data_IF_136639083278
#
_entry.id   IF_136639083278
#
_cell.length_a   1.000
_cell.length_b   1.000
_cell.length_c   1.000
_cell.angle_alpha   90.00
_cell.angle_beta   90.00
_cell.angle_gamma   90.00
#
_symmetry.space_group_name_H-M   'P 1'
#
loop_
_entity.id
_entity.type
_entity.pdbx_description
1 polymer ?
#
# COMPACT_ATOMS: atom_id res chain seq x y z
N UNK A 1 16.42 -13.91 9.75
CA UNK A 1 15.64 -13.37 10.27
C UNK A 1 15.16 -12.51 11.52
N UNK A 2 15.22 -11.04 11.65
CA UNK A 2 15.92 -10.12 12.37
C UNK A 2 14.87 -9.98 13.38
N UNK A 3 15.23 -10.20 14.87
CA UNK A 3 14.68 -9.62 16.15
C UNK A 3 15.00 -8.63 15.92
N UNK A 4 13.99 -7.39 15.93
CA UNK A 4 14.21 -5.96 16.60
C UNK A 4 13.32 -5.49 17.95
N UNK A 5 13.98 -4.81 18.38
CA UNK A 5 13.25 -3.81 19.99
C UNK A 5 12.64 -2.77 18.92
N UNK A 6 11.31 -2.85 19.55
CA UNK A 6 9.79 -1.78 19.19
C UNK A 6 9.47 -1.18 20.74
N UNK A 7 9.59 -0.01 20.84
CA UNK A 7 9.51 0.45 22.03
C UNK A 7 9.52 -0.34 23.37
N UNK A 8 10.66 -0.60 22.90
CA UNK A 8 10.92 -1.87 24.52
C UNK A 8 10.34 -3.63 24.23
N UNK A 9 9.95 -3.60 23.31
CA UNK A 9 9.19 -4.82 23.13
C UNK A 9 9.85 -5.65 21.97
N UNK A 10 10.35 -6.72 22.41
CA UNK A 10 11.23 -7.63 21.37
C UNK A 10 10.16 -8.24 20.08
N UNK A 11 10.36 -7.95 18.96
CA UNK A 11 9.21 -8.72 17.91
C UNK A 11 10.63 -9.10 17.06
N UNK A 12 9.75 -10.36 16.41
CA UNK A 12 10.37 -11.46 15.54
C UNK A 12 9.41 -11.75 14.30
N UNK A 13 9.99 -11.79 12.92
CA UNK A 13 8.78 -12.34 12.24
C UNK A 13 8.91 -13.79 11.57
N UNK A 14 8.59 -14.52 11.86
CA UNK A 14 8.61 -15.97 12.09
C UNK A 14 7.67 -17.12 11.07
N UNK A 15 8.40 -17.23 10.38
CA UNK A 15 7.35 -18.64 9.99
C UNK A 15 5.93 -17.80 9.33
N UNK A 16 6.01 -16.57 8.63
CA UNK A 16 4.61 -15.70 8.34
C UNK A 16 4.12 -14.81 9.00
N UNK A 17 4.23 -15.30 10.52
CA UNK A 17 3.77 -14.67 11.58
C UNK A 17 4.37 -13.36 12.20
N UNK A 18 4.12 -12.49 13.31
CA UNK A 18 4.31 -12.00 14.15
C UNK A 18 4.36 -12.03 15.25
N UNK A 19 5.55 -12.81 16.37
CA UNK A 19 5.72 -12.83 17.62
C UNK A 19 6.02 -11.62 18.26
N UNK A 20 5.68 -11.18 19.47
CA UNK A 20 6.00 -9.88 20.28
C UNK A 20 5.90 -10.48 21.89
N UNK A 21 7.51 -10.88 22.20
CA UNK A 21 8.15 -11.49 23.36
C UNK A 21 7.59 -12.39 23.60
N UNK A 22 7.95 -12.78 22.24
CA UNK A 22 7.63 -14.25 22.12
C UNK A 22 6.74 -15.07 22.03
N UNK A 23 5.36 -14.16 21.82
CA UNK A 23 4.30 -14.75 21.84
C UNK A 23 3.25 -14.28 20.37
N UNK A 24 2.77 -15.18 20.10
CA UNK A 24 2.04 -14.41 18.43
C UNK A 24 1.24 -13.34 18.70
N UNK A 25 1.36 -12.09 17.50
CA UNK A 25 0.65 -11.57 17.44
C UNK A 25 0.06 -11.41 16.32
N UNK A 26 -1.78 -11.19 16.37
CA UNK A 26 -2.17 -10.85 14.97
C UNK A 26 -2.77 -9.00 15.00
N UNK A 27 -2.37 -8.56 13.81
CA UNK A 27 -2.65 -6.77 13.90
C UNK A 27 -3.95 -6.38 13.78
N UNK A 28 -4.62 -5.73 14.21
CA UNK A 28 -6.17 -4.58 13.85
C UNK A 28 -5.26 -3.35 13.48
N UNK A 29 -4.72 -3.53 12.23
CA UNK A 29 -4.22 -1.87 11.73
C UNK A 29 -5.09 -0.86 11.46
N UNK A 30 -5.17 0.40 11.73
CA UNK A 30 -6.60 1.46 11.48
C UNK A 30 -5.44 2.39 10.70
N UNK A 31 -5.60 2.22 9.31
CA UNK A 31 -5.06 3.58 8.34
C UNK A 31 -5.61 4.88 8.53
N UNK A 32 -5.33 5.92 9.55
CA UNK A 32 -6.06 7.31 9.44
C UNK A 32 -6.10 8.21 8.21
N UNK A 33 -6.78 8.70 7.29
CA UNK A 33 -6.32 9.12 6.55
C UNK A 33 -6.05 10.71 6.52
N UNK A 34 -4.98 11.50 7.49
CA UNK A 34 -4.72 12.70 8.36
C UNK A 34 -3.39 13.38 7.26
N UNK A 35 -3.39 14.34 7.51
CA UNK A 35 -2.32 15.23 6.82
C UNK A 35 -1.26 15.28 8.00
N UNK A 36 -0.58 14.14 7.96
CA UNK A 36 0.61 14.43 8.90
C UNK A 36 1.77 15.66 9.70
N UNK A 37 1.50 16.57 8.14
CA UNK A 37 2.27 17.65 8.40
C UNK A 37 1.17 18.83 8.96
N UNK A 38 0.05 18.30 9.03
CA UNK A 38 -0.48 19.47 10.40
C UNK A 38 -0.51 19.05 11.71
N UNK A 39 -0.05 19.90 12.70
CA UNK A 39 -0.10 19.97 13.77
C UNK A 39 -1.72 19.47 14.26
N UNK A 40 -2.51 20.58 13.80
CA UNK A 40 -4.06 20.08 14.53
C UNK A 40 -4.71 18.80 14.18
N UNK A 41 -4.21 18.58 12.97
CA UNK A 41 -4.63 17.02 12.82
C UNK A 41 -4.14 15.98 13.52
N UNK A 42 -2.86 16.03 13.90
CA UNK A 42 -1.96 15.10 14.51
C UNK A 42 -2.86 15.27 16.27
N UNK A 43 -2.99 16.44 16.72
CA UNK A 43 -3.22 16.65 17.72
C UNK A 43 -4.76 16.17 18.32
N UNK A 44 -5.63 16.12 17.01
CA UNK A 44 -6.65 15.71 17.02
C UNK A 44 -7.03 14.13 17.09
N UNK A 45 -5.91 13.75 16.48
CA UNK A 45 -5.60 11.85 16.56
C UNK A 45 -4.80 11.63 17.45
N UNK A 46 -4.45 12.41 18.30
CA UNK A 46 -3.64 12.08 19.37
C UNK A 46 -5.25 12.01 20.45
N UNK A 47 -5.85 12.66 20.84
CA UNK A 47 -7.28 13.06 21.58
C UNK A 47 -7.97 11.76 21.54
N UNK A 48 -7.81 10.83 19.94
CA UNK A 48 -8.73 10.06 19.83
C UNK A 48 -8.10 8.20 20.01
N UNK A 49 -6.97 8.78 20.24
CA UNK A 49 -5.66 7.27 20.55
C UNK A 49 -6.81 5.91 21.40
N UNK A 50 -7.14 6.75 22.44
CA UNK A 50 -7.83 5.75 23.72
C UNK A 50 -9.48 5.38 22.70
N UNK A 51 -10.13 6.10 22.10
CA UNK A 51 -11.15 5.49 21.42
C UNK A 51 -10.63 4.56 20.32
N UNK A 52 -9.86 4.58 19.97
CA UNK A 52 -9.57 3.75 18.86
C UNK A 52 -8.77 2.29 19.27
N UNK A 53 -7.63 2.60 20.54
CA UNK A 53 -7.68 1.76 21.61
C UNK A 53 -8.46 0.82 21.82
N UNK A 54 -9.23 1.10 22.74
CA UNK A 54 -10.95 0.60 22.82
C UNK A 54 -11.26 -0.54 21.66
N UNK A 55 -11.08 0.12 20.67
CA UNK A 55 -11.96 -0.49 19.65
C UNK A 55 -11.27 -2.07 18.89
N UNK A 56 -9.67 -1.99 19.79
CA UNK A 56 -9.31 -3.23 19.90
C UNK A 56 -7.78 -3.02 18.66
N UNK A 57 -7.96 -1.40 18.29
CA UNK A 57 -6.64 -1.72 17.21
C UNK A 57 -5.30 -1.69 18.33
N UNK A 58 -4.19 -1.96 17.57
CA UNK A 58 -3.49 -2.14 17.91
C UNK A 58 -2.11 -2.09 17.39
N UNK A 59 -2.29 -1.28 16.25
CA UNK A 59 -1.35 -1.13 15.00
C UNK A 59 -1.60 0.67 14.32
N UNK A 60 -1.34 1.40 14.24
CA UNK A 60 -1.79 2.40 13.27
C UNK A 60 -0.79 2.72 12.04
N UNK A 61 -1.09 2.85 10.95
CA UNK A 61 -0.28 2.48 9.55
C UNK A 61 -1.01 4.18 9.47
N UNK A 62 0.51 5.36 9.27
CA UNK A 62 0.73 6.52 9.06
C UNK A 62 0.88 6.80 7.75
N UNK A 63 -0.15 7.80 6.78
CA UNK A 63 0.51 7.97 5.33
C UNK A 63 1.55 9.28 5.39
N UNK A 64 2.58 9.35 5.18
CA UNK A 64 3.42 10.47 4.89
C UNK A 64 3.47 10.96 3.21
N UNK A 65 2.39 12.31 2.92
CA UNK A 65 2.58 12.44 1.49
C UNK A 65 3.69 13.44 1.20
N UNK A 66 4.10 13.19 0.01
CA UNK A 66 5.60 14.17 -0.13
C UNK A 66 5.01 15.32 -0.26
N UNK A 67 4.01 15.50 -1.22
CA UNK A 67 3.59 17.10 -1.33
C UNK A 67 3.05 17.49 0.26
N UNK A 68 2.70 16.93 1.18
CA UNK A 68 2.75 17.68 2.31
C UNK A 68 4.18 18.14 2.94
N UNK A 69 4.92 17.36 2.55
CA UNK A 69 5.90 17.16 3.26
C UNK A 69 7.34 18.13 2.79
N UNK A 70 6.99 18.10 1.51
CA UNK A 70 8.06 18.39 0.59
C UNK A 70 7.18 19.49 -0.10
N UNK A 71 6.98 20.60 0.07
CA UNK A 71 6.06 21.17 -1.10
C UNK A 71 6.87 21.71 -2.53
N UNK A 72 8.20 21.57 -2.29
CA UNK A 72 8.79 22.52 -3.21
C UNK A 72 9.71 21.65 -4.23
N UNK A 73 9.20 20.42 -3.40
CA UNK A 73 9.37 18.95 -4.66
C UNK A 73 11.32 18.78 -5.05
N UNK A 74 11.68 18.87 -3.78
CA UNK A 74 13.25 18.80 -4.41
C UNK A 74 14.26 17.99 -3.23
N UNK A 75 13.45 17.01 -2.48
CA UNK A 75 13.40 15.41 -2.00
C UNK A 75 14.26 16.06 -0.36
N UNK A 76 13.61 17.19 0.25
CA UNK A 76 14.00 17.54 1.54
C UNK A 76 12.82 17.69 2.34
N UNK A 77 12.75 17.51 3.38
CA UNK A 77 11.34 17.44 4.65
C UNK A 77 11.80 18.85 5.20
N UNK A 78 10.84 19.70 4.34
CA UNK A 78 10.71 20.76 4.80
C UNK A 78 9.63 21.00 6.55
N UNK A 79 8.82 20.31 6.66
CA UNK A 79 8.16 20.47 7.75
C UNK A 79 8.47 19.98 9.40
N UNK A 80 7.86 20.92 10.51
CA UNK A 80 8.37 20.38 11.68
C UNK A 80 7.75 18.73 11.64
N UNK A 81 9.06 17.97 11.98
CA UNK A 81 8.40 16.22 12.50
C UNK A 81 8.25 16.26 13.87
N UNK A 82 8.20 17.40 14.63
CA UNK A 82 8.03 17.23 16.20
C UNK A 82 6.93 16.66 16.66
N UNK A 83 5.68 17.33 15.83
CA UNK A 83 4.26 16.74 16.43
C UNK A 83 4.15 15.21 15.39
N UNK A 84 4.90 15.00 14.99
CA UNK A 84 4.60 13.40 14.00
C UNK A 84 5.44 12.42 15.33
N UNK A 85 6.38 12.63 15.51
CA UNK A 85 7.64 11.97 16.77
C UNK A 85 6.22 12.08 18.04
N UNK A 86 5.98 12.99 18.27
CA UNK A 86 4.97 12.60 19.54
C UNK A 86 3.68 12.05 19.66
N UNK A 87 3.42 11.95 17.95
CA UNK A 87 1.80 11.18 17.85
C UNK A 87 2.30 9.65 17.92
N UNK A 88 3.74 8.85 17.26
CA UNK A 88 4.48 8.41 16.98
C UNK A 88 4.58 7.35 18.65
N UNK A 89 4.87 8.22 19.51
CA UNK A 89 5.27 8.21 21.21
C UNK A 89 3.93 7.61 21.79
N UNK A 90 2.88 8.56 21.74
CA UNK A 90 1.95 8.49 22.36
C UNK A 90 0.97 7.86 21.95
N UNK A 91 0.77 6.78 20.58
CA UNK A 91 0.81 5.69 20.41
C UNK A 91 1.71 4.24 20.77
N UNK A 92 2.48 4.22 20.90
CA UNK A 92 3.40 3.62 21.36
C UNK A 92 3.40 3.57 22.77
N UNK A 93 2.99 4.43 23.80
CA UNK A 93 2.97 4.59 24.93
C UNK A 93 1.39 3.54 25.11
N UNK A 94 0.43 3.63 24.40
CA UNK A 94 -0.71 3.11 24.51
C UNK A 94 -0.55 1.35 23.81
N UNK A 95 0.49 1.17 24.22
CA UNK A 95 0.65 -0.27 23.97
C UNK A 95 0.37 -0.54 22.31
N UNK A 96 0.19 0.07 21.28
CA UNK A 96 -0.05 -0.17 19.81
C UNK A 96 1.65 0.16 19.40
N UNK A 97 1.29 -0.56 17.96
CA UNK A 97 2.64 -0.08 17.10
C UNK A 97 2.09 0.74 15.96
N UNK A 98 3.34 1.09 15.62
CA UNK A 98 2.76 2.31 14.44
C UNK A 98 3.62 1.63 13.27
N UNK A 99 3.24 1.64 11.68
CA UNK A 99 4.00 1.47 10.47
C UNK A 99 3.49 2.53 9.96
N UNK A 100 4.32 2.98 9.16
CA UNK A 100 4.84 4.82 8.21
C UNK A 100 4.68 4.06 6.97
N UNK A 101 3.50 4.63 5.88
CA UNK A 101 3.88 4.40 4.61
C UNK A 101 4.42 5.76 3.89
N UNK A 102 4.92 5.80 2.98
CA UNK A 102 5.68 6.81 2.29
C UNK A 102 5.14 7.33 1.23
N UNK A 103 4.24 7.91 1.45
CA UNK A 103 3.27 8.29 -0.62
C UNK A 103 4.18 8.96 -1.38
N UNK A 104 4.88 8.65 -2.66
CA UNK A 104 5.61 9.33 -3.56
C UNK A 104 4.86 9.30 -4.88
N UNK A 105 3.37 8.27 -5.13
CA UNK A 105 3.31 8.35 -6.46
C UNK A 105 1.99 8.50 -6.33
N UNK A 106 0.68 8.72 -5.35
CA UNK A 106 -0.21 9.68 -5.18
C UNK A 106 -1.85 8.60 -5.15
N UNK A 107 -1.38 7.15 -5.66
CA UNK A 107 -2.67 6.89 -5.66
C UNK A 107 -3.45 6.34 -4.15
N UNK A 108 -2.63 6.40 -3.02
CA UNK A 108 -3.07 6.42 -1.93
C UNK A 108 -3.27 7.71 -1.14
N UNK A 109 -3.95 8.65 -2.56
CA UNK A 109 -4.24 10.06 -2.11
C UNK A 109 -3.36 10.87 -2.18
N UNK A 110 -1.72 10.67 -2.33
CA UNK A 110 -0.66 11.95 -2.48
C UNK A 110 -0.78 12.41 -3.64
N UNK A 111 0.01 13.40 -3.71
CA UNK A 111 0.29 14.18 -5.00
C UNK A 111 1.62 14.33 -5.06
N UNK A 112 2.55 14.44 -6.23
CA UNK A 112 3.62 15.07 -6.54
C UNK A 112 3.75 16.43 -6.33
N UNK A 113 4.60 16.91 -5.73
CA UNK A 113 4.61 18.46 -5.29
C UNK A 113 4.75 19.06 -6.33
N UNK A 114 3.83 20.65 -6.62
CA UNK A 114 4.44 21.49 -7.71
C UNK A 114 5.84 21.86 -8.13
N UNK A 115 6.65 21.73 -6.87
CA UNK A 115 7.39 22.60 -6.97
C UNK A 115 8.83 20.89 -7.81
N UNK A 116 8.40 20.39 -7.54
CA UNK A 116 9.08 19.22 -8.69
C UNK A 116 8.34 19.37 -10.01
N UNK A 117 7.42 19.47 -10.50
CA UNK A 117 6.67 20.21 -11.83
C UNK A 117 7.62 21.18 -12.57
N UNK A 118 7.87 21.77 -11.55
CA UNK A 118 8.79 23.31 -12.06
C UNK A 118 10.29 23.05 -12.22
N UNK A 119 10.33 22.58 -11.73
CA UNK A 119 11.77 21.89 -11.47
C UNK A 119 12.38 20.95 -12.72
N UNK A 120 11.03 19.81 -13.56
CA UNK A 120 11.27 18.74 -14.14
C UNK A 120 9.96 18.67 -14.57
N UNK A 121 9.79 19.31 -15.78
CA UNK A 121 8.44 19.60 -16.40
C UNK A 121 8.48 18.51 -17.66
N UNK A 122 9.97 18.01 -17.64
CA UNK A 122 9.38 17.01 -19.11
C UNK A 122 9.53 15.42 -18.24
N UNK A 123 9.01 15.06 -17.06
CA UNK A 123 8.91 14.07 -16.09
C UNK A 123 7.17 13.41 -16.10
N UNK A 124 6.66 14.34 -16.96
CA UNK A 124 4.99 13.18 -17.28
C UNK A 124 5.13 11.85 -17.84
N UNK A 125 4.29 11.50 -17.76
CA UNK A 125 4.11 9.61 -18.21
C UNK A 125 3.18 10.40 -19.76
N UNK A 126 3.43 9.37 -20.76
CA UNK A 126 2.71 9.29 -21.89
C UNK A 126 2.03 8.35 -21.93
N UNK A 127 0.45 8.47 -22.61
CA UNK A 127 -0.73 7.74 -22.82
C UNK A 127 -0.38 6.77 -24.27
N UNK A 128 -1.48 5.99 -24.28
CA UNK A 128 -1.26 5.46 -25.78
C UNK A 128 -1.07 6.08 -26.86
N UNK A 129 -2.05 7.05 -26.89
CA UNK A 129 -2.34 8.01 -28.05
C UNK A 129 -1.28 9.05 -27.86
N UNK A 130 0.16 9.32 -27.07
CA UNK A 130 1.20 9.94 -27.13
C UNK A 130 0.85 11.39 -26.71
N UNK A 131 -0.14 11.47 -25.61
CA UNK A 131 -0.50 12.59 -24.94
C UNK A 131 0.39 12.55 -24.10
N UNK A 132 0.93 13.56 -22.84
CA UNK A 132 1.17 13.73 -21.81
C UNK A 132 -0.19 13.14 -20.76
N UNK A 133 -0.30 12.64 -19.73
CA UNK A 133 -1.21 12.37 -18.78
C UNK A 133 -0.86 13.26 -17.84
N UNK A 134 -2.28 14.41 -18.07
CA UNK A 134 -2.26 15.63 -17.10
C UNK A 134 -3.08 15.04 -16.06
N UNK A 135 -3.89 14.30 -15.87
CA UNK A 135 -4.60 14.04 -15.22
C UNK A 135 -5.10 12.54 -14.42
N UNK A 136 -5.38 12.06 -13.80
CA UNK A 136 -5.61 10.68 -13.24
C UNK A 136 -6.90 10.52 -13.32
N UNK A 137 -7.71 9.01 -13.75
CA UNK A 137 -8.44 9.39 -13.81
C UNK A 137 -9.87 9.04 -12.98
N UNK A 138 -8.90 8.68 -11.23
CA UNK A 138 -9.49 8.95 -10.28
C UNK A 138 -9.72 10.33 -9.62
N UNK A 139 -8.94 11.43 -10.12
CA UNK A 139 -8.34 13.20 -9.77
C UNK A 139 -7.20 12.61 -8.20
N UNK A 140 -7.01 11.27 -7.98
CA UNK A 140 -5.54 11.49 -7.07
C UNK A 140 -4.39 12.28 -7.41
N UNK A 141 -4.17 12.40 -9.03
CA UNK A 141 -3.63 13.57 -9.60
C UNK A 141 -3.47 14.58 -10.57
N UNK A 142 -2.96 15.35 -10.33
CA UNK A 142 -2.96 16.19 -11.66
C UNK A 142 -1.99 15.97 -12.34
N UNK A 143 -1.11 15.32 -12.52
CA UNK A 143 -0.31 14.95 -13.35
C UNK A 143 0.28 13.85 -12.87
N UNK A 144 0.73 12.62 -14.00
CA UNK A 144 1.33 11.51 -13.71
C UNK A 144 2.46 11.98 -14.08
N UNK A 145 3.48 10.64 -13.14
CA UNK A 145 4.95 10.97 -13.33
C UNK A 145 5.34 9.49 -14.41
N UNK A 146 6.72 9.70 -15.02
CA UNK A 146 6.96 8.73 -15.86
C UNK A 146 7.82 7.74 -14.82
N UNK A 147 7.41 6.49 -14.27
CA UNK A 147 8.49 5.72 -13.85
C UNK A 147 9.59 5.63 -14.00
N UNK A 148 9.98 5.93 -15.64
CA UNK A 148 10.93 6.00 -16.26
C UNK A 148 12.31 7.49 -15.81
N UNK A 149 12.00 8.13 -15.29
CA UNK A 149 12.01 9.35 -15.42
C UNK A 149 13.13 8.92 -14.03
N UNK A 150 14.37 9.56 -14.28
CA UNK A 150 15.57 9.81 -13.10
C UNK A 150 15.59 10.48 -12.18
N UNK A 151 14.96 11.67 -12.37
CA UNK A 151 14.84 12.94 -11.67
C UNK A 151 13.15 12.34 -10.89
N UNK A 152 12.15 12.14 -11.33
CA UNK A 152 11.53 11.45 -10.49
C UNK A 152 12.11 10.68 -9.11
N UNK A 153 12.60 9.25 -9.53
CA UNK A 153 13.23 7.96 -8.92
C UNK A 153 14.54 9.08 -8.13
N UNK A 154 15.27 9.71 -8.57
CA UNK A 154 16.34 10.20 -7.65
C UNK A 154 15.77 11.73 -6.48
N UNK A 155 14.31 11.97 -6.86
CA UNK A 155 14.23 13.42 -5.62
C UNK A 155 13.04 12.34 -4.86
N UNK A 156 12.23 11.61 -5.19
CA UNK A 156 11.17 10.81 -4.58
C UNK A 156 11.97 9.66 -3.59
N UNK A 157 13.09 9.63 -4.12
CA UNK A 157 14.15 8.94 -3.29
C UNK A 157 14.94 9.56 -2.54
N UNK A 158 15.31 10.70 -2.27
CA UNK A 158 16.06 11.53 -1.50
C UNK A 158 14.82 12.11 -0.21
N UNK A 159 13.25 12.63 -0.82
CA UNK A 159 12.19 12.73 0.04
C UNK A 159 12.58 11.20 1.21
N UNK A 160 11.96 10.32 0.10
CA UNK A 160 12.22 9.08 1.54
C UNK A 160 13.39 8.91 2.97
N UNK A 161 13.94 8.73 2.10
CA UNK A 161 15.77 9.25 2.79
C UNK A 161 16.01 10.20 3.71
N UNK A 162 15.35 11.29 3.68
CA UNK A 162 15.98 12.59 4.35
C UNK A 162 14.23 12.38 5.64
N UNK A 163 13.00 11.81 5.43
CA UNK A 163 12.29 11.75 6.61
C UNK A 163 12.72 10.59 6.98
N UNK A 164 12.82 9.34 7.03
CA UNK A 164 13.19 8.02 7.51
C UNK A 164 14.59 8.33 8.39
N UNK A 165 15.58 9.16 7.49
CA UNK A 165 16.89 9.98 8.50
C UNK A 165 16.41 10.28 9.96
N UNK A 166 15.49 11.07 9.82
CA UNK A 166 14.72 12.00 11.00
C UNK A 166 13.80 11.07 12.05
N UNK A 167 13.45 10.12 12.11
CA UNK A 167 12.80 9.15 12.53
C UNK A 167 13.83 8.20 13.30
N UNK A 168 13.25 7.71 15.06
CA UNK A 168 13.92 6.47 15.19
C UNK A 168 13.24 4.95 14.75
N UNK A 169 13.84 4.58 14.22
CA UNK A 169 13.56 3.10 13.68
C UNK A 169 12.66 2.06 15.17
N UNK A 170 13.49 2.62 16.02
CA UNK A 170 13.05 1.67 17.60
C UNK A 170 11.35 1.60 17.31
N UNK A 171 11.09 3.15 17.50
CA UNK A 171 9.51 3.31 17.67
C UNK A 171 8.37 2.84 16.37
N UNK A 172 9.05 2.02 15.22
CA UNK A 172 8.18 2.51 14.15
C UNK A 172 8.56 0.24 13.92
N UNK A 173 6.79 -0.15 13.64
CA UNK A 173 6.96 -1.56 13.53
C UNK A 173 7.93 -1.81 11.99
N UNK A 174 7.01 -1.31 10.85
CA UNK A 174 8.08 -1.33 9.65
C UNK A 174 7.21 -0.17 8.84
N UNK A 175 8.05 0.08 7.79
CA UNK A 175 8.05 1.16 6.47
C UNK A 175 7.41 0.33 5.63
N UNK A 176 6.40 1.19 4.85
CA UNK A 176 5.70 0.59 3.51
C UNK A 176 5.79 1.83 2.50
N UNK A 177 6.37 1.14 1.29
CA UNK A 177 6.46 1.59 0.06
C UNK A 177 5.50 2.31 -0.09
N UNK A 178 5.41 3.12 -1.24
CA UNK A 178 4.09 3.67 -1.94
C UNK A 178 3.12 2.69 -1.76
N UNK A 179 1.65 3.16 -1.40
CA UNK A 179 0.71 2.42 -1.48
C UNK A 179 0.46 2.08 -3.27
N UNK A 180 -0.12 0.95 -3.16
CA UNK A 180 -0.60 0.33 -4.68
C UNK A 180 0.92 0.51 -5.37
N UNK A 181 1.78 0.13 -5.52
CA UNK A 181 2.96 0.47 -6.76
C UNK A 181 2.40 0.04 -8.15
N UNK A 182 1.90 0.26 -8.88
CA UNK A 182 1.60 0.21 -10.08
C UNK A 182 1.77 1.45 -11.05
N UNK A 183 1.73 1.33 -12.43
CA UNK A 183 1.25 1.74 -13.49
C UNK A 183 -0.09 2.58 -13.51
N UNK A 184 -0.26 4.07 -13.76
CA UNK A 184 -1.57 4.34 -13.40
C UNK A 184 -2.56 3.68 -14.10
N UNK A 185 -3.04 3.19 -12.96
CA UNK A 185 -4.46 2.19 -13.15
C UNK A 185 -5.23 2.15 -14.60
N UNK A 186 -6.44 3.11 -14.72
CA UNK A 186 -7.24 2.78 -15.87
C UNK A 186 -7.16 3.69 -17.14
N UNK A 187 -5.37 4.10 -16.91
CA UNK A 187 -4.72 4.69 -18.62
C UNK A 187 -3.66 4.40 -18.16
N UNK A 188 -3.84 3.95 -19.61
CA UNK A 188 -2.76 2.83 -20.16
C UNK A 188 -1.39 4.14 -20.67
N UNK A 189 -0.42 3.76 -19.38
CA UNK A 189 1.08 4.15 -19.38
C UNK A 189 2.54 3.65 -19.59
N UNK A 190 3.50 3.47 -19.30
CA UNK A 190 3.79 4.67 -19.80
C UNK A 190 4.90 4.42 -20.98
N UNK A 191 4.36 5.77 -22.39
CA UNK A 191 4.95 5.23 -23.64
C UNK A 191 6.28 6.37 -23.96
N UNK A 192 6.30 7.06 -23.14
CA UNK A 192 7.33 8.08 -22.81
C UNK A 192 8.58 7.63 -23.62
N UNK A 193 9.59 8.51 -24.55
CA UNK A 193 10.44 8.23 -25.07
C UNK A 193 11.44 7.72 -23.91
N UNK A 194 11.56 7.95 -22.34
CA UNK A 194 12.41 7.43 -21.23
C UNK A 194 12.07 6.12 -21.35
N UNK A 195 10.55 5.42 -21.42
CA UNK A 195 10.31 4.43 -21.84
C UNK A 195 10.86 3.18 -22.65
N UNK A 196 10.71 3.92 -24.33
CA UNK A 196 11.71 3.68 -25.27
C UNK A 196 12.67 2.83 -24.78
N UNK A 197 13.72 4.03 -24.39
CA UNK A 197 14.94 3.81 -24.02
C UNK A 197 15.08 2.62 -22.91
N UNK A 198 14.46 2.69 -21.92
CA UNK A 198 14.54 2.07 -20.62
C UNK A 198 14.50 0.84 -21.15
N UNK A 199 12.88 0.12 -22.62
CA UNK A 199 12.83 -1.02 -22.94
C UNK A 199 14.01 -1.56 -23.53
N UNK A 200 14.22 -0.72 -24.37
CA UNK A 200 15.14 -0.85 -25.63
C UNK A 200 16.71 -1.44 -24.93
N UNK A 201 16.85 -0.35 -23.84
CA UNK A 201 18.03 -1.39 -23.17
C UNK A 201 17.79 -2.27 -22.35
N UNK A 202 16.59 -2.79 -21.47
CA UNK A 202 16.72 -3.99 -21.32
C UNK A 202 16.58 -5.26 -22.27
N UNK A 203 16.53 -5.03 -23.80
CA UNK A 203 16.42 -5.85 -24.81
C UNK A 203 17.64 -6.49 -24.97
N UNK A 204 18.61 -5.50 -24.81
CA UNK A 204 19.86 -5.51 -24.95
C UNK A 204 20.47 -6.50 -24.23
N UNK A 205 20.19 -5.64 -23.10
CA UNK A 205 20.91 -6.44 -21.55
C UNK A 205 20.23 -7.98 -21.19
N UNK A 206 18.72 -8.03 -21.54
CA UNK A 206 18.34 -9.66 -21.51
C UNK A 206 18.87 -10.49 -22.33
N UNK A 207 19.50 -10.17 -23.47
CA UNK A 207 19.70 -10.77 -24.68
C UNK A 207 18.06 -11.15 -25.39
N UNK A 208 17.06 -10.51 -25.39
CA UNK A 208 16.08 -10.21 -25.94
C UNK A 208 16.13 -9.91 -27.13
N UNK A 209 16.35 -9.78 -27.90
CA UNK A 209 16.74 -9.57 -29.50
C UNK A 209 15.63 -9.79 -30.53
N UNK A 210 15.24 -10.40 -30.25
CA UNK A 210 13.75 -11.15 -31.05
C UNK A 210 12.41 -10.27 -30.48
N UNK A 211 12.56 -9.72 -29.24
CA UNK A 211 11.39 -9.06 -28.53
C UNK A 211 10.72 -8.09 -29.86
N UNK A 212 9.71 -7.69 -29.48
CA UNK A 212 9.20 -6.98 -30.24
C UNK A 212 9.78 -5.38 -30.70
N UNK A 213 9.87 -4.38 -31.79
CA UNK A 213 10.86 -3.23 -30.90
C UNK A 213 9.77 -2.33 -30.12
N UNK A 214 10.09 -1.56 -29.55
CA UNK A 214 9.29 0.00 -29.49
C UNK A 214 8.57 0.52 -30.25
N UNK A 215 7.18 0.57 -30.34
CA UNK A 215 6.61 1.25 -32.08
C UNK A 215 7.37 2.62 -31.81
N UNK A 216 7.18 3.36 -33.07
CA UNK A 216 7.94 4.51 -33.59
C UNK A 216 6.35 5.55 -33.86
N UNK A 217 5.58 5.08 -33.89
CA UNK A 217 3.96 6.12 -33.72
C UNK A 217 3.22 5.66 -32.88
N UNK A 218 2.34 7.04 -32.46
CA UNK A 218 0.76 6.46 -31.95
C UNK A 218 -0.42 6.69 -33.12
N UNK A 219 -1.28 6.19 -32.77
CA UNK A 219 -1.48 5.36 -31.30
C UNK A 219 -0.99 3.79 -31.10
N UNK A 220 -0.63 3.91 -29.92
CA UNK A 220 0.04 2.33 -29.75
C UNK A 220 -0.92 1.23 -29.76
N UNK A 221 -0.12 0.17 -30.58
CA UNK A 221 -1.06 -0.73 -31.11
C UNK A 221 -1.27 -1.77 -30.31
N UNK A 222 -2.74 -2.48 -29.94
CA UNK A 222 -3.41 -3.05 -28.87
C UNK A 222 -2.33 -4.40 -29.06
N UNK A 223 -1.43 -4.60 -30.35
CA UNK A 223 -0.63 -6.01 -30.06
C UNK A 223 0.38 -5.54 -29.65
N UNK A 224 0.97 -4.78 -29.64
CA UNK A 224 2.37 -4.55 -28.43
C UNK A 224 1.65 -3.68 -26.79
N UNK A 225 0.51 -3.22 -26.82
CA UNK A 225 0.36 -3.39 -25.21
C UNK A 225 0.14 -4.87 -24.71
N UNK A 226 -0.14 -6.01 -25.31
CA UNK A 226 -0.13 -7.23 -24.73
C UNK A 226 0.98 -7.77 -24.79
N UNK A 227 1.97 -7.16 -25.64
CA UNK A 227 3.08 -8.36 -26.15
C UNK A 227 3.73 -8.55 -24.66
N UNK A 228 4.22 -9.88 -24.38
CA UNK A 228 4.78 -10.70 -23.36
C UNK A 228 6.14 -9.91 -23.17
N UNK A 229 6.69 -9.96 -23.91
CA UNK A 229 8.13 -9.03 -23.74
C UNK A 229 8.36 -7.50 -23.05
N UNK A 230 7.11 -6.50 -23.46
CA UNK A 230 6.79 -5.68 -23.09
C UNK A 230 6.36 -5.41 -21.53
N UNK A 231 5.44 -6.20 -21.14
CA UNK A 231 4.73 -6.57 -20.46
C UNK A 231 5.51 -7.18 -19.03
N UNK A 232 6.77 -7.91 -19.52
CA UNK A 232 7.36 -9.11 -18.80
C UNK A 232 8.28 -7.66 -18.07
N UNK A 233 9.04 -6.56 -18.90
CA UNK A 233 9.75 -5.74 -18.75
C UNK A 233 8.95 -4.81 -17.82
N UNK A 234 7.75 -4.42 -17.88
CA UNK A 234 7.27 -3.46 -17.27
C UNK A 234 6.73 -4.35 -16.15
N UNK A 235 6.70 -5.28 -15.71
CA UNK A 235 6.93 -6.03 -14.22
C UNK A 235 7.98 -6.00 -13.82
N UNK A 236 9.21 -6.38 -13.96
CA UNK A 236 10.38 -6.24 -13.51
C UNK A 236 11.05 -4.70 -13.14
N UNK A 237 10.42 -3.51 -13.95
CA UNK A 237 10.74 -2.74 -13.93
C UNK A 237 9.59 -2.05 -12.71
N UNK A 238 8.65 -2.29 -12.53
CA UNK A 238 8.00 -2.12 -10.95
C UNK A 238 8.65 -2.42 -9.91
N UNK A 239 9.14 -4.26 -10.12
CA UNK A 239 9.75 -4.27 -8.80
C UNK A 239 10.83 -3.83 -8.55
N UNK A 240 12.23 -3.12 -9.80
CA UNK A 240 12.94 -2.81 -9.22
C UNK A 240 13.04 -0.69 -8.87
N UNK A 241 11.74 -0.91 -9.25
CA UNK A 241 11.12 0.34 -8.62
C UNK A 241 11.12 0.30 -7.04
N UNK A 242 9.92 -0.51 -6.72
CA UNK A 242 9.30 -0.86 -5.20
C UNK A 242 10.83 -1.44 -4.44
N UNK A 243 11.51 -2.03 -5.07
CA UNK A 243 12.98 -2.44 -4.27
C UNK A 243 13.66 -1.88 -4.28
N UNK A 244 13.99 -0.15 -4.94
CA UNK A 244 14.83 0.59 -4.87
C UNK A 244 14.14 1.56 -3.59
N UNK A 245 13.10 1.58 -3.83
CA UNK A 245 12.53 2.58 -2.58
C UNK A 245 12.66 1.68 -0.71
N UNK A 246 12.59 0.63 -1.24
CA UNK A 246 12.87 -0.60 -0.03
C UNK A 246 14.56 -0.55 0.25
N UNK A 247 15.33 -0.47 -0.51
CA UNK A 247 16.57 -0.08 -0.17
C UNK A 247 16.83 1.16 0.51
N UNK A 248 16.15 2.42 0.27
CA UNK A 248 16.64 3.55 0.11
C UNK A 248 15.68 3.38 2.36
N UNK A 249 14.91 3.08 2.23
CA UNK A 249 14.15 3.15 3.85
C UNK A 249 15.55 2.40 4.94
N UNK A 250 16.38 1.16 4.49
CA UNK A 250 17.06 0.59 4.78
C UNK A 250 18.42 1.17 4.92
N UNK A 251 18.77 1.73 3.96
CA UNK A 251 19.96 2.91 4.20
C UNK A 251 19.81 3.91 4.46
N UNK A 252 19.04 4.86 4.95
CA UNK A 252 18.58 5.85 5.46
C UNK A 252 18.36 5.32 7.25
N UNK A 253 17.93 4.16 7.43
CA UNK A 253 17.74 3.87 8.97
C UNK A 253 18.85 3.78 10.00
N UNK A 254 18.58 4.03 11.19
CA UNK A 254 19.90 3.96 12.15
C UNK A 254 20.05 2.52 12.42
N UNK A 255 19.46 1.54 12.57
CA UNK A 255 18.92 0.40 12.78
C UNK A 255 18.08 -0.84 11.50
N UNK A 256 18.07 -1.98 11.26
CA UNK A 256 16.86 -2.63 10.48
C UNK A 256 15.77 -2.64 10.81
N UNK A 257 15.32 -2.59 9.27
CA UNK A 257 13.40 -2.27 9.16
C UNK A 257 13.21 -2.84 8.60
N UNK A 258 11.79 -2.80 8.59
CA UNK A 258 11.02 -4.07 7.90
C UNK A 258 10.55 -3.18 6.79
N UNK A 259 10.32 -3.73 5.80
CA UNK A 259 9.60 -2.93 5.04
C UNK A 259 8.26 -3.78 4.13
N UNK A 260 7.37 -2.93 3.95
CA UNK A 260 6.24 -3.74 3.71
C UNK A 260 5.50 -2.93 1.84
N UNK A 261 5.11 -3.72 1.35
CA UNK A 261 4.59 -3.25 -0.26
C UNK A 261 3.42 -3.52 -0.65
N UNK A 262 2.56 -2.78 -1.23
CA UNK A 262 1.30 -3.37 -1.55
C UNK A 262 1.19 -4.09 -2.81
N UNK A 263 0.29 -5.38 -3.02
CA UNK A 263 -0.50 -5.67 -3.88
C UNK A 263 -1.62 -5.82 -4.53
N UNK A 264 -1.95 -4.79 -5.32
CA UNK A 264 -3.51 -4.57 -5.60
C UNK A 264 -3.48 -5.60 -6.80
N UNK A 265 -4.53 -6.30 -6.94
CA UNK A 265 -4.55 -7.63 -8.04
C UNK A 265 -6.47 -7.35 -8.46
N UNK A 266 -6.27 -7.43 -9.86
CA UNK A 266 -7.63 -7.21 -10.32
C UNK A 266 -8.06 -8.67 -11.71
N UNK A 267 -8.85 -7.85 -12.63
CA UNK A 267 -8.81 -8.61 -13.89
C UNK A 267 -7.33 -8.23 -14.70
N UNK A 268 -7.62 -9.65 -15.72
CA UNK A 268 -6.52 -9.97 -16.21
C UNK A 268 -5.77 -8.39 -17.12
N UNK A 269 -7.13 -7.40 -17.88
CA UNK A 269 -6.56 -6.27 -18.35
C UNK A 269 -5.96 -5.45 -17.73
N UNK A 270 -7.19 -5.43 -16.35
CA UNK A 270 -6.61 -4.56 -15.68
C UNK A 270 -5.20 -4.28 -15.25
N UNK A 271 -4.58 -5.54 -14.59
CA UNK A 271 -3.26 -5.94 -14.26
C UNK A 271 -1.80 -5.79 -15.50
N UNK A 272 -2.85 -6.05 -16.58
CA UNK A 272 -2.07 -5.81 -17.77
C UNK A 272 -1.30 -3.99 -17.74
N UNK A 273 -2.53 -3.34 -17.51
CA UNK A 273 -2.40 -1.94 -17.61
C UNK A 273 -1.37 -1.53 -16.37
N UNK A 274 -1.80 -2.03 -15.58
CA UNK A 274 -1.27 -1.60 -13.77
C UNK A 274 0.14 -1.93 -13.45
N UNK A 275 0.42 -3.39 -13.85
CA UNK A 275 1.65 -4.06 -13.76
C UNK A 275 2.09 -4.75 -14.43
N UNK A 276 2.10 -4.73 -15.61
CA UNK A 276 2.60 -5.59 -16.50
C UNK A 276 2.76 -7.17 -16.41
N UNK A 277 3.54 -7.63 -16.17
CA UNK A 277 3.02 -9.47 -15.98
C UNK A 277 3.47 -9.41 -14.08
N UNK A 278 1.95 -9.80 -13.77
CA UNK A 278 1.95 -9.91 -12.06
C UNK A 278 2.65 -10.77 -11.69
N UNK A 279 3.57 -11.89 -12.28
CA UNK A 279 4.16 -12.92 -11.79
C UNK A 279 5.82 -12.08 -11.76
N UNK A 280 6.31 -11.76 -12.78
CA UNK A 280 7.56 -10.91 -12.97
C UNK A 280 7.54 -9.72 -11.73
N UNK A 281 6.56 -9.35 -11.21
CA UNK A 281 6.57 -8.40 -10.48
C UNK A 281 6.92 -8.71 -9.68
N UNK A 282 5.50 -9.64 -8.79
CA UNK A 282 5.94 -10.19 -7.28
C UNK A 282 7.48 -10.95 -6.99
N UNK A 283 7.72 -11.80 -8.36
CA UNK A 283 9.02 -12.36 -8.42
C UNK A 283 9.93 -11.59 -8.22
N UNK A 284 10.26 -10.66 -8.69
CA UNK A 284 10.99 -9.27 -8.74
C UNK A 284 11.06 -8.64 -7.36
N UNK A 285 10.57 -8.74 -6.70
CA UNK A 285 10.28 -8.36 -4.97
C UNK A 285 11.30 -8.62 -4.15
N UNK A 286 12.40 -8.14 -4.37
CA UNK A 286 13.76 -8.96 -3.50
C UNK A 286 14.02 -8.16 -2.17
N UNK A 287 13.46 -6.77 -2.17
CA UNK A 287 13.55 -5.98 -0.53
C UNK A 287 12.51 -6.12 0.15
N UNK A 288 11.59 -6.71 -0.05
CA UNK A 288 10.11 -6.61 0.53
C UNK A 288 10.21 -7.75 1.77
N UNK A 289 9.40 -7.31 2.33
CA UNK A 289 9.45 -8.71 4.23
C UNK A 289 8.21 -8.68 4.06
N UNK A 290 7.21 -8.01 3.75
CA UNK A 290 6.15 -7.86 3.96
C UNK A 290 4.84 -7.60 2.74
N UNK A 291 4.22 -8.60 2.11
CA UNK A 291 3.13 -8.16 1.43
C UNK A 291 1.63 -7.56 1.80
N UNK A 292 1.27 -6.53 1.45
CA UNK A 292 0.09 -6.28 2.17
C UNK A 292 -0.67 -6.36 0.48
N UNK A 293 -2.08 -7.34 0.38
CA UNK A 293 -3.05 -7.80 -0.46
C UNK A 293 -4.29 -6.75 -0.46
N UNK A 294 -4.32 -5.80 -1.17
CA UNK A 294 -5.09 -4.74 -1.39
C UNK A 294 -6.43 -5.60 -2.00
N UNK A 295 -7.33 -5.22 -0.79
CA UNK A 295 -9.16 -6.02 -1.19
C UNK A 295 -10.06 -4.25 -1.52
N UNK A 296 -10.64 -4.61 -2.91
CA UNK A 296 -11.50 -3.21 -3.07
C UNK A 296 -12.84 -3.54 -2.94
N UNK A 297 -13.55 -3.75 -1.76
CA UNK A 297 -14.90 -3.92 -2.16
C UNK A 297 -16.32 -3.18 -2.61
N UNK A 298 -15.31 -2.39 -2.95
CA UNK A 298 -16.40 -1.24 -3.66
C UNK A 298 -16.80 -1.47 -5.24
N UNK A 299 -15.95 -2.37 -6.08
CA UNK A 299 -16.91 -2.99 -7.17
C UNK A 299 -17.50 -3.90 -7.24
N UNK A 300 -18.57 -3.73 -6.17
CA UNK A 300 -19.70 -5.27 -6.08
C UNK A 300 -19.18 -6.16 -6.20
N UNK A 301 -17.86 -7.09 -6.29
CA UNK A 301 -17.83 -7.94 -6.30
C UNK A 301 -17.10 -8.55 -4.29
N UNK A 302 -18.33 -9.11 -3.99
CA UNK A 302 -18.52 -9.04 -2.35
C UNK A 302 -17.47 -10.35 -2.03
N UNK A 303 -16.67 -11.04 -3.01
CA UNK A 303 -15.84 -12.21 -2.65
C UNK A 303 -14.23 -11.67 -2.67
N UNK A 304 -13.58 -12.85 -1.31
CA UNK A 304 -12.00 -12.39 -1.44
C UNK A 304 -11.53 -12.69 -3.04
N UNK A 305 -10.22 -11.51 -3.27
CA UNK A 305 -9.48 -11.90 -4.84
C UNK A 305 -8.86 -13.17 -4.07
N UNK A 306 -9.57 -14.21 -4.43
CA UNK A 306 -8.42 -15.43 -4.49
C UNK A 306 -7.02 -15.60 -5.34
N UNK A 307 -7.54 -15.35 -6.03
CA UNK A 307 -5.83 -14.93 -7.63
C UNK A 307 -4.95 -13.91 -7.05
N UNK A 308 -5.16 -12.71 -6.08
CA UNK A 308 -4.19 -12.21 -5.36
C UNK A 308 -2.98 -13.33 -4.59
N UNK A 309 -4.05 -14.26 -3.66
CA UNK A 309 -3.36 -15.02 -2.58
C UNK A 309 -2.25 -16.10 -3.58
N UNK A 310 -3.41 -16.63 -4.51
CA UNK A 310 -2.79 -17.85 -5.56
C UNK A 310 -1.21 -17.53 -6.05
N UNK A 311 -1.21 -16.07 -6.57
CA UNK A 311 -0.24 -15.44 -7.18
C UNK A 311 0.70 -15.06 -6.06
N UNK A 312 1.00 -14.67 -4.94
CA UNK A 312 1.68 -14.23 -4.19
C UNK A 312 2.08 -15.83 -3.66
N UNK A 313 1.29 -16.63 -3.49
CA UNK A 313 2.05 -17.84 -2.98
C UNK A 313 2.97 -18.87 -3.97
N UNK A 314 2.61 -18.36 -5.19
CA UNK A 314 3.56 -19.04 -6.04
C UNK A 314 4.69 -18.24 -6.21
N UNK A 315 4.57 -16.71 -6.30
CA UNK A 315 5.64 -15.94 -5.80
C UNK A 315 6.70 -16.50 -4.67
N UNK A 316 6.18 -16.65 -3.91
CA UNK A 316 6.93 -17.31 -2.02
C UNK A 316 7.70 -18.77 -2.81
N UNK A 317 6.87 -19.65 -3.40
CA UNK A 317 7.60 -21.06 -3.74
C UNK A 317 8.32 -20.81 -4.92
N UNK A 318 8.23 -19.91 -5.78
CA UNK A 318 9.08 -19.84 -6.77
C UNK A 318 10.39 -19.55 -6.49
N UNK A 319 10.12 -18.46 -5.34
CA UNK A 319 11.71 -17.36 -5.26
C UNK A 319 12.30 -18.08 -4.06
N UNK A 320 11.80 -18.77 -3.28
CA UNK A 320 12.05 -19.57 -1.24
C UNK A 320 11.59 -18.23 -0.58
N UNK A 321 10.86 -17.20 -0.46
CA UNK A 321 10.37 -16.33 -0.01
C UNK A 321 9.35 -16.72 1.27
N UNK A 322 9.90 -16.26 2.82
CA UNK A 322 8.78 -16.52 3.52
C UNK A 322 7.78 -15.27 3.48
N UNK A 323 7.43 -14.22 3.11
CA UNK A 323 6.52 -12.91 3.20
C UNK A 323 5.81 -13.52 4.21
N UNK A 324 5.23 -11.98 4.92
CA UNK A 324 4.62 -12.07 6.20
C UNK A 324 3.18 -11.35 5.03
N UNK A 325 2.23 -12.16 5.40
CA UNK A 325 1.17 -11.05 4.41
C UNK A 325 0.16 -10.73 5.49
N UNK A 326 -0.41 -9.28 5.39
CA UNK A 326 -1.37 -8.42 5.15
C UNK A 326 -2.59 -8.36 4.66
N UNK A 327 -3.64 -8.45 4.97
CA UNK A 327 -4.98 -7.44 3.75
C UNK A 327 -5.19 -5.89 4.15
N UNK A 328 -4.94 -5.12 3.24
CA UNK A 328 -5.02 -4.05 3.05
C UNK A 328 -6.88 -3.77 2.64
N UNK A 329 -7.79 -3.62 3.75
CA UNK A 329 -9.10 -3.52 3.61
C UNK A 329 -9.77 -1.76 3.14
N UNK A 330 -10.28 -1.77 2.26
CA UNK A 330 -11.20 -0.47 1.95
C UNK A 330 -12.45 -1.18 2.20
N UNK A 331 -13.34 -0.56 3.16
CA UNK A 331 -14.61 -1.11 3.29
C UNK A 331 -15.77 -0.11 3.36
N UNK A 332 -15.33 1.08 2.71
CA UNK A 332 -16.15 1.99 1.78
C UNK A 332 -17.43 2.58 2.75
N UNK A 333 -17.83 1.93 4.12
CA UNK A 333 -18.92 2.30 4.51
C UNK A 333 -20.52 1.37 3.64
N UNK A 334 -20.15 0.57 2.88
CA UNK A 334 -20.75 -0.09 2.83
C UNK A 334 -21.96 -1.29 3.72
N UNK A 335 -23.21 -1.38 3.08
CA UNK A 335 -23.44 -2.41 3.96
C UNK A 335 -23.19 -4.10 3.70
N UNK A 336 -22.10 -4.73 3.92
CA UNK A 336 -22.12 -6.28 4.06
C UNK A 336 -22.45 -7.18 4.60
N UNK A 337 -23.27 -7.98 4.29
CA UNK A 337 -24.03 -9.29 5.24
C UNK A 337 -22.81 -9.60 5.87
N UNK A 338 -22.99 -10.13 7.31
CA UNK A 338 -22.14 -11.11 7.82
C UNK A 338 -21.72 -12.23 7.33
N UNK A 339 -22.27 -12.88 6.49
CA UNK A 339 -21.53 -14.23 5.37
C UNK A 339 -20.64 -13.51 4.71
N UNK A 340 -20.60 -12.43 4.03
CA UNK A 340 -19.60 -11.97 3.10
C UNK A 340 -18.25 -11.21 4.04
N UNK A 341 -18.27 -10.97 5.30
CA UNK A 341 -17.32 -10.79 5.98
C UNK A 341 -16.82 -12.28 6.56
N UNK A 342 -17.48 -13.13 6.74
CA UNK A 342 -17.06 -14.35 7.41
C UNK A 342 -16.41 -14.98 6.36
N UNK A 343 -16.30 -15.01 5.73
CA UNK A 343 -15.96 -15.16 3.84
C UNK A 343 -14.56 -14.54 3.94
N UNK A 344 -14.40 -13.21 4.63
CA UNK A 344 -13.09 -12.84 4.70
C UNK A 344 -12.25 -13.52 5.73
N UNK A 345 -13.00 -14.40 6.98
CA UNK A 345 -12.08 -14.67 8.20
C UNK A 345 -11.63 -15.86 7.28
N UNK A 346 -12.82 -16.55 6.51
CA UNK A 346 -12.66 -17.93 6.48
C UNK A 346 -10.94 -17.99 5.15
N UNK A 347 -10.85 -17.13 4.38
CA UNK A 347 -9.81 -16.77 3.33
C UNK A 347 -8.26 -16.33 4.25
N UNK A 348 -8.67 -15.80 5.00
CA UNK A 348 -7.50 -15.48 6.21
C UNK A 348 -6.91 -16.85 6.55
N UNK A 349 -7.80 -17.44 7.33
CA UNK A 349 -7.35 -18.77 7.61
C UNK A 349 -6.52 -19.69 6.84
N UNK A 350 -7.46 -19.82 5.71
CA UNK A 350 -7.18 -20.73 4.46
C UNK A 350 -5.83 -19.88 3.90
N UNK A 351 -4.92 -18.54 3.88
CA UNK A 351 -4.05 -18.33 2.69
C UNK A 351 -3.25 -18.22 4.02
N UNK A 352 -3.08 -18.15 5.11
CA UNK A 352 -1.93 -18.13 6.24
C UNK A 352 -1.61 -16.71 6.06
N UNK A 353 -2.68 -15.92 6.11
CA UNK A 353 -2.70 -14.14 6.47
C UNK A 353 -2.54 -14.36 7.69
N UNK A 354 -0.68 -14.27 8.22
CA UNK A 354 -0.99 -14.12 10.04
C UNK A 354 -0.96 -13.17 9.87
N UNK A 355 -0.07 -12.28 9.41
CA UNK A 355 0.45 -10.66 10.03
C UNK A 355 -0.89 -9.99 10.74
N UNK A 356 -1.82 -9.29 9.97
CA UNK A 356 -2.93 -8.70 10.27
C UNK A 356 -4.43 -8.57 9.28
N UNK A 357 -4.78 -7.69 9.52
CA UNK A 357 -6.22 -6.76 8.79
C UNK A 357 -5.90 -5.90 8.70
N UNK A 358 -5.83 -4.49 7.99
CA UNK A 358 -5.61 -3.07 7.75
C UNK A 358 -6.91 -2.50 7.74
N UNK A 359 -7.19 -1.74 8.20
CA UNK A 359 -8.72 -0.80 7.76
C UNK A 359 -8.56 0.38 7.15
N UNK A 360 -8.81 0.89 6.05
CA UNK A 360 -8.91 2.36 5.84
C UNK A 360 -9.71 3.40 6.21
N UNK A 361 -8.54 4.33 6.66
CA UNK A 361 -9.63 5.78 7.28
C UNK A 361 -10.58 4.95 8.19
N UNK A 362 -9.40 4.86 9.64
CA UNK A 362 -10.23 4.30 10.95
C UNK A 362 -10.70 5.56 11.66
N UNK A 363 -10.22 6.97 11.60
CA UNK A 363 -11.20 8.13 11.64
C UNK A 363 -12.07 8.33 11.89
N UNK A 364 -13.19 9.38 12.74
CA UNK A 364 -14.01 9.20 12.77
C UNK A 364 -14.44 10.70 11.49
N UNK A 365 -15.54 10.26 10.45
CA UNK A 365 -15.74 10.88 9.40
C UNK A 365 -16.38 12.09 9.71
N UNK A 366 -15.47 13.66 9.93
CA UNK A 366 -16.18 14.90 10.15
C UNK A 366 -17.60 15.44 8.93
N UNK A 367 -17.76 14.53 8.41
CA UNK A 367 -17.94 15.25 7.04
C UNK A 367 -19.60 14.59 6.84
N UNK A 368 -20.06 13.51 7.49
CA UNK A 368 -21.01 13.03 7.31
C UNK A 368 -21.29 11.43 6.86
N UNK A 369 -22.71 11.63 6.05
CA UNK A 369 -22.98 10.09 5.56
C UNK A 369 -22.27 9.59 4.23
N UNK A 370 -22.15 8.70 4.71
CA UNK A 370 -21.71 7.41 3.64
C UNK A 370 -22.25 7.65 2.10
N UNK A 371 -21.50 8.10 1.34
CA UNK A 371 -21.54 8.31 -0.03
C UNK A 371 -21.83 6.96 -0.82
N UNK A 372 -22.91 6.05 -1.31
CA UNK A 372 -22.23 5.08 -1.99
C UNK A 372 -21.19 5.07 -2.90
N UNK A 373 -20.41 4.24 -3.35
CA UNK A 373 -19.72 4.57 -4.38
C UNK A 373 -20.08 4.25 -5.77
N UNK A 374 -19.94 4.83 -6.89
CA UNK A 374 -20.60 4.96 -8.09
C UNK A 374 -21.27 6.04 -7.74
N UNK A 375 -21.33 6.96 -6.99
CA UNK A 375 -22.17 8.01 -6.91
C UNK A 375 -20.58 9.31 -6.93
N UNK A 376 -19.88 8.55 -6.56
CA UNK A 376 -18.34 9.43 -6.33
C UNK A 376 -18.05 9.81 -7.83
N UNK A 377 -17.84 11.22 -8.41
CA UNK A 377 -17.45 11.61 -9.71
C UNK A 377 -15.80 11.06 -9.35
N UNK A 378 -15.03 11.12 -10.29
CA UNK A 378 -13.78 11.04 -10.41
C UNK A 378 -13.22 12.51 -10.13
N UNK A 379 -12.37 12.67 -9.66
CA UNK A 379 -11.89 14.19 -8.98
C UNK A 379 -12.06 14.95 -7.78
N UNK A 380 -13.99 13.79 -7.15
CA UNK A 380 -14.47 14.35 -6.24
C UNK A 380 -14.30 13.74 -4.86
N UNK A 381 -13.29 13.07 -5.17
CA UNK A 381 -13.14 11.88 -4.00
C UNK A 381 -12.47 12.59 -2.69
N UNK A 382 -12.94 11.60 -1.20
CA UNK A 382 -12.58 12.48 -0.10
C UNK A 382 -12.55 11.57 0.71
N UNK A 383 -11.27 11.60 1.49
CA UNK A 383 -10.70 10.90 2.53
C UNK A 383 -12.14 9.98 3.29
N UNK A 384 -13.15 11.12 4.10
CA UNK A 384 -14.08 11.11 4.51
C UNK A 384 -15.07 9.52 3.70
N UNK A 385 -15.04 9.72 2.69
CA UNK A 385 -15.67 8.11 1.80
C UNK A 385 -15.34 6.83 2.34
N UNK A 386 -14.34 7.09 3.41
CA UNK A 386 -13.41 5.30 3.21
C UNK A 386 -13.78 5.54 4.61
N UNK A 387 -14.19 6.23 5.90
CA UNK A 387 -14.07 6.26 7.24
C UNK A 387 -15.50 5.22 7.45
N UNK A 388 -14.73 4.45 8.18
CA UNK A 388 -15.24 3.09 8.78
C UNK A 388 -16.27 3.39 10.33
N UNK A 389 -15.53 4.37 10.55
CA UNK A 389 -16.99 5.46 11.60
C UNK A 389 -17.58 6.44 11.47
N UNK A 390 -18.82 7.07 11.63
CA UNK A 390 -19.15 8.09 11.97
C UNK A 390 -18.37 9.27 12.46
N UNK A 391 -18.30 10.78 12.63
CA UNK A 391 -18.30 11.60 13.54
C UNK A 391 -18.20 11.47 15.48
N UNK A 392 -19.28 10.62 15.44
CA UNK A 392 -19.19 9.98 16.73
C UNK A 392 -18.69 8.80 17.44
N UNK A 393 -17.74 8.21 16.20
CA UNK A 393 -17.56 6.95 16.31
C UNK A 393 -17.77 5.93 16.65
N UNK A 394 -19.05 5.69 16.21
CA UNK A 394 -19.95 4.71 15.87
C UNK A 394 -19.33 4.03 14.68
N UNK A 395 -19.64 2.63 14.48
CA UNK A 395 -19.22 1.87 13.48
C UNK A 395 -20.49 1.69 12.42
N UNK A 396 -19.74 2.04 10.89
CA UNK A 396 -20.93 1.80 10.44
C UNK A 396 -21.08 -0.03 9.72
N UNK A 397 -22.30 -0.11 9.03
CA UNK A 397 -22.91 -1.06 9.39
C UNK A 397 -21.50 -2.21 9.09
N UNK A 398 -20.61 -2.07 8.19
CA UNK A 398 -19.92 -3.24 7.91
C UNK A 398 -18.93 -3.25 9.15
N UNK A 399 -18.77 -2.02 9.33
CA UNK A 399 -17.76 -2.26 11.04
C UNK A 399 -18.29 -2.47 12.23
N UNK A 400 -19.62 -2.41 12.08
CA UNK A 400 -20.17 -3.10 13.55
C UNK A 400 -20.14 -4.49 13.34
N UNK A 401 -19.93 -5.31 12.00
CA UNK A 401 -19.95 -6.30 12.36
C UNK A 401 -18.85 -7.19 12.61
N UNK A 402 -17.37 -6.84 12.32
CA UNK A 402 -16.18 -6.58 12.32
C UNK A 402 -15.76 -6.43 14.06
N UNK A 403 -16.92 -5.43 14.46
CA UNK A 403 -16.18 -5.14 16.30
C UNK A 403 -17.19 -6.29 16.97
N UNK A 404 -18.53 -6.75 16.46
CA UNK A 404 -19.40 -8.02 17.42
C UNK A 404 -18.49 -9.03 16.84
N UNK A 405 -17.85 -9.34 15.92
CA UNK A 405 -17.19 -10.75 16.09
C UNK A 405 -15.64 -10.57 16.50
N UNK A 406 -15.22 -9.32 16.43
CA UNK A 406 -13.58 -9.68 16.86
C UNK A 406 -13.16 -10.67 17.58
N UNK A 407 -13.45 -10.47 18.69
CA UNK A 407 -13.11 -11.88 19.72
C UNK A 407 -13.18 -12.98 19.58
N UNK A 408 -14.64 -13.41 18.83
CA UNK A 408 -14.42 -14.67 17.98
C UNK A 408 -13.70 -15.31 17.01
N UNK A 409 -13.61 -14.17 16.28
CA UNK A 409 -12.78 -14.39 15.08
C UNK A 409 -11.27 -14.55 15.58
N UNK A 410 -10.59 -13.51 16.56
CA UNK A 410 -9.45 -14.07 16.86
C UNK A 410 -9.14 -15.23 17.28
N UNK A 411 -10.25 -16.07 18.33
CA UNK A 411 -9.86 -17.21 18.56
C UNK A 411 -9.74 -18.44 18.15
N UNK A 412 -10.46 -18.29 16.87
CA UNK A 412 -10.67 -18.87 15.53
C UNK A 412 -9.48 -19.15 15.07
N UNK A 413 -8.46 -17.57 14.92
CA UNK A 413 -7.65 -17.37 13.90
C UNK A 413 -6.22 -18.14 14.82
N UNK A 414 -6.18 -18.04 16.02
CA UNK A 414 -5.54 -18.94 17.27
C UNK A 414 -5.05 -20.78 17.47
N UNK A 415 -6.94 -21.01 16.92
CA UNK A 415 -7.31 -21.95 17.05
C UNK A 415 -6.54 -22.60 15.68
N UNK A 416 -6.98 -22.16 14.91
CA UNK A 416 -6.81 -22.72 13.42
C UNK A 416 -4.74 -22.90 13.63
N UNK A 417 -4.28 -21.72 13.90
CA UNK A 417 -2.48 -21.59 13.86
C UNK A 417 -1.97 -23.03 14.53
N UNK A 418 -2.59 -23.32 16.08
CA UNK A 418 -2.44 -24.01 16.86
C UNK A 418 -2.90 -25.71 16.47
N UNK A 419 -3.77 -25.48 15.64
CA UNK A 419 -4.04 -27.29 15.43
C UNK A 419 -3.74 -27.77 13.47
N UNK A 420 -3.60 -26.14 12.72
CA UNK A 420 -3.44 -26.56 11.76
C UNK A 420 -4.92 -27.10 10.94
N UNK A 421 -5.69 -26.95 11.40
CA UNK A 421 -6.84 -27.02 10.89
C UNK A 421 -7.81 -26.21 11.17
N UNK A 422 -8.92 -25.77 10.25
CA UNK A 422 -10.20 -24.77 10.51
C UNK A 422 -11.34 -25.47 11.03
N UNK A 423 -11.30 -24.43 12.18
CA UNK A 423 -12.30 -24.97 13.08
C UNK A 423 -13.80 -25.72 12.58
N UNK A 424 -14.54 -26.80 12.97
CA UNK A 424 -15.41 -26.92 12.25
C UNK A 424 -17.19 -26.14 12.36
N UNK A 425 -16.98 -25.28 13.45
CA UNK A 425 -17.88 -24.39 13.45
C UNK A 425 -18.21 -23.09 12.38
N UNK A 426 -16.97 -22.91 12.04
CA UNK A 426 -16.88 -21.82 10.81
C UNK A 426 -17.46 -21.93 9.43
N UNK A 427 -17.51 -23.36 9.32
CA UNK A 427 -18.74 -24.28 8.11
C UNK A 427 -19.94 -24.22 8.10
N UNK A 428 -20.45 -23.07 8.59
CA UNK A 428 -22.24 -23.00 8.47
C UNK A 428 -22.78 -21.92 7.50
#
# INVERSE_FOLDING_TARGET
>A
MDVRNIHGRQVELKQGKLFVDGEYRFLKIGKPLRDFSSRSEIDQLIADLDIIKAKNYNCLSLNCYWHHMDPDGDGVVEVDLEPLKRLIDEINDRDMFVSLAVETYGVGGGQIPDGFWDRFPGTIAVSIDGKDVLDSEYGYMTKVPSLYSEDYLRTSRAFIADLVSRLDPSEILYFETTVEPQYMGDVWVDYSPRARDAYETWRVKSNRNDATPFPDTFPISRQFICDPDWNHFRGEWLAGWVNGDAQVFRKASAAPVWVAADYLDADESSMLARCGDPMVFLQGLNDVDIIQVNWHWHYGDRRPNLKAYQRVRQAMAATDRDWVITEHMTLYGYDYHLEDIEGLLLNTIRNSTNFGWEFVDVAADPDGPDVPIGTVQPGTFKPAHFSVYDKDWNPKPTMAVVEDQWERWMEQIECARRTGSIPASSVR
#
